data_IF_048959546468
#
_entry.id   IF_048959546468
#
_cell.length_a   1.000
_cell.length_b   1.000
_cell.length_c   1.000
_cell.angle_alpha   90.00
_cell.angle_beta   90.00
_cell.angle_gamma   90.00
#
_symmetry.space_group_name_H-M   'P 1'
#
loop_
_entity.id
_entity.type
_entity.pdbx_description
1 polymer ?
#
# COMPACT_ATOMS: atom_id res chain seq x y z
N UNK A 1 -1.04 4.63 -8.45
CA UNK A 1 -0.82 3.33 -8.07
C UNK A 1 -0.85 2.78 -9.53
N UNK A 2 -0.04 1.63 -9.13
CA UNK A 2 0.08 1.05 -10.02
C UNK A 2 0.37 -0.49 -10.08
N UNK A 3 -0.64 -1.54 -10.22
CA UNK A 3 -1.23 -3.00 -9.96
C UNK A 3 0.63 -3.36 -10.24
N UNK A 4 0.43 -4.51 -9.08
CA UNK A 4 1.82 -5.51 -8.86
C UNK A 4 2.05 -7.00 -8.88
N UNK A 5 0.62 -6.91 -8.56
CA UNK A 5 0.33 -8.49 -8.42
C UNK A 5 -1.60 -8.65 -7.58
N UNK A 6 -2.06 -9.63 -7.75
CA UNK A 6 -3.29 -9.92 -7.27
C UNK A 6 -4.62 -9.22 -8.24
N UNK A 7 -6.14 -8.98 -7.23
CA UNK A 7 -7.08 -8.83 -8.26
C UNK A 7 -7.87 -7.44 -8.57
N UNK A 8 -7.49 -7.19 -9.75
CA UNK A 8 -7.96 -5.42 -9.61
C UNK A 8 -9.24 -5.02 -9.33
N UNK A 9 -10.26 -6.17 -9.06
CA UNK A 9 -11.16 -6.15 -8.70
C UNK A 9 -11.77 -5.84 -6.89
N UNK A 10 -10.49 -5.87 -6.26
CA UNK A 10 -10.54 -5.53 -5.24
C UNK A 10 -10.54 -4.17 -4.88
N UNK A 11 -9.46 -3.55 -5.75
CA UNK A 11 -9.21 -2.26 -5.89
C UNK A 11 -9.99 -0.96 -5.62
N UNK A 12 -11.08 -1.83 -6.89
CA UNK A 12 -12.75 -0.43 -7.21
C UNK A 12 -12.89 -0.74 -6.08
N UNK A 13 -13.10 -2.35 -5.66
CA UNK A 13 -14.59 -2.17 -4.27
C UNK A 13 -13.90 -1.21 -2.91
N UNK A 14 -12.66 -1.64 -2.55
CA UNK A 14 -11.57 -0.88 -1.02
C UNK A 14 -11.65 0.55 -1.80
N UNK A 15 -11.74 1.79 -2.95
CA UNK A 15 -11.87 2.66 -3.54
C UNK A 15 -12.93 2.93 -3.42
N UNK A 16 -13.87 2.60 -3.60
CA UNK A 16 -15.34 2.94 -3.40
C UNK A 16 -16.01 3.49 -2.09
N UNK A 17 -15.55 2.09 -1.01
CA UNK A 17 -15.85 2.17 0.14
C UNK A 17 -14.81 3.11 1.09
N UNK A 18 -13.92 3.37 0.75
CA UNK A 18 -13.00 4.79 0.88
C UNK A 18 -13.78 6.31 0.49
N UNK A 19 -14.02 6.02 -0.28
CA UNK A 19 -14.74 7.64 -0.83
C UNK A 19 -16.10 7.72 -0.21
N UNK A 20 -16.59 6.74 0.05
CA UNK A 20 -17.90 6.83 0.94
C UNK A 20 -17.59 7.43 2.30
N UNK A 21 -16.31 7.14 2.21
CA UNK A 21 -15.65 7.54 4.56
C UNK A 21 -15.43 8.75 3.95
N UNK A 22 -14.94 9.24 3.15
CA UNK A 22 -14.04 10.99 3.08
C UNK A 22 -14.31 11.74 1.54
N UNK A 23 -16.02 12.17 2.31
CA UNK A 23 -16.09 13.22 1.21
C UNK A 23 -16.14 13.21 0.05
N UNK A 24 -16.58 12.12 -0.67
CA UNK A 24 -16.38 11.63 -2.09
C UNK A 24 -15.39 11.38 -2.47
N UNK A 25 -14.15 11.44 -1.97
CA UNK A 25 -12.61 11.24 -2.14
C UNK A 25 -12.18 10.40 -1.69
N UNK A 26 -11.60 9.25 -2.50
CA UNK A 26 -11.15 7.95 -1.18
C UNK A 26 -9.98 8.15 -0.76
N UNK A 27 -9.66 8.72 0.51
CA UNK A 27 -8.36 8.97 1.06
C UNK A 27 -7.94 7.65 2.06
N UNK A 28 -6.87 6.77 2.07
CA UNK A 28 -6.33 6.19 2.43
C UNK A 28 -5.88 6.73 3.80
N UNK A 29 -6.19 6.85 5.17
CA UNK A 29 -5.90 7.34 6.50
C UNK A 29 -5.19 6.29 7.25
N UNK A 30 -4.01 6.02 7.71
CA UNK A 30 -3.17 5.45 8.21
C UNK A 30 -3.61 5.73 9.85
N UNK A 31 -3.96 5.10 10.55
CA UNK A 31 -4.24 5.12 12.20
C UNK A 31 -3.71 4.24 12.92
N UNK A 32 -3.29 2.97 12.47
CA UNK A 32 -2.59 1.91 13.28
C UNK A 32 -1.24 1.85 12.57
N UNK A 33 -0.17 0.56 13.15
CA UNK A 33 0.64 0.31 12.32
C UNK A 33 1.04 -0.74 13.15
N UNK A 34 1.35 -1.95 11.97
CA UNK A 34 1.85 -3.51 12.33
C UNK A 34 3.35 -3.58 11.97
N UNK A 35 3.65 -4.22 13.19
CA UNK A 35 5.04 -3.99 13.33
C UNK A 35 5.27 -5.18 11.93
N UNK A 36 6.88 -4.79 11.34
CA UNK A 36 7.23 -5.80 10.45
C UNK A 36 7.99 -6.93 10.91
N UNK A 37 7.19 -7.75 11.94
CA UNK A 37 7.85 -9.11 12.29
C UNK A 37 7.38 -10.11 11.78
N UNK A 38 8.15 -11.35 11.66
CA UNK A 38 8.14 -12.71 10.84
C UNK A 38 6.86 -13.11 10.69
N UNK A 39 5.76 -13.65 11.62
CA UNK A 39 4.58 -13.51 11.86
C UNK A 39 3.55 -12.79 11.32
N UNK A 40 3.99 -11.63 11.81
CA UNK A 40 2.59 -10.69 10.91
C UNK A 40 3.10 -10.69 9.48
N UNK A 41 3.98 -10.78 9.11
CA UNK A 41 4.67 -10.60 7.82
C UNK A 41 4.09 -11.90 7.10
N UNK A 42 4.12 -13.27 7.57
CA UNK A 42 4.03 -14.55 7.26
C UNK A 42 1.80 -14.30 7.24
N UNK A 43 1.55 -13.44 7.88
CA UNK A 43 0.22 -13.58 7.93
C UNK A 43 -0.22 -12.68 6.50
N UNK A 44 0.21 -11.47 6.28
CA UNK A 44 -0.11 -11.28 4.62
C UNK A 44 0.47 -12.11 3.77
N UNK A 45 1.42 -12.26 3.27
CA UNK A 45 2.09 -13.00 2.53
C UNK A 45 0.89 -14.68 2.50
N UNK A 46 0.18 -15.13 3.42
CA UNK A 46 -0.18 -16.21 3.00
C UNK A 46 -1.67 -15.97 2.60
N UNK A 47 -2.25 -14.27 2.85
CA UNK A 47 -3.55 -14.33 2.35
C UNK A 47 -2.96 -13.87 0.64
N UNK A 48 -1.79 -13.50 0.57
CA UNK A 48 -1.27 -13.03 -0.81
C UNK A 48 -0.91 -14.63 -1.91
N UNK A 49 -0.98 -16.01 -1.01
CA UNK A 49 -1.37 -17.39 -1.97
C UNK A 49 -2.61 -17.21 -2.88
N UNK A 50 -3.65 -16.46 -2.33
CA UNK A 50 -4.57 -16.48 -2.87
C UNK A 50 -4.80 -15.23 -3.79
N UNK A 51 -4.48 -15.31 -5.28
CA UNK A 51 -4.70 -14.07 -5.98
C UNK A 51 -6.25 -13.09 -5.86
N UNK A 52 -7.25 -14.03 -5.48
CA UNK A 52 -8.55 -13.41 -5.33
C UNK A 52 -8.66 -12.91 -4.10
N UNK A 53 -8.29 -12.76 -3.33
CA UNK A 53 -7.65 -12.39 -2.03
C UNK A 53 -7.22 -11.25 -1.53
N UNK A 54 -6.47 -10.65 -2.34
CA UNK A 54 -5.41 -9.32 -2.24
C UNK A 54 -5.16 -8.62 -3.72
N UNK A 55 -4.79 -7.24 -3.47
CA UNK A 55 -3.93 -6.72 -4.80
C UNK A 55 -2.85 -6.06 -3.88
N UNK A 56 -2.09 -5.84 -4.69
CA UNK A 56 -0.71 -5.47 -4.21
C UNK A 56 -0.36 -4.20 -5.23
N UNK A 57 0.29 -3.29 -4.94
CA UNK A 57 0.33 -1.89 -5.53
C UNK A 57 1.07 -1.24 -5.66
N UNK A 58 1.96 -0.19 -6.24
CA UNK A 58 3.19 0.83 -6.40
C UNK A 58 2.34 1.57 -5.74
N UNK A 59 2.53 2.70 -5.15
CA UNK A 59 1.98 4.04 -4.52
C UNK A 59 3.51 4.74 -4.99
N UNK A 60 3.57 5.58 -6.11
CA UNK A 60 4.34 6.80 -6.48
C UNK A 60 4.03 8.44 -5.63
N UNK A 61 4.46 9.59 -5.51
CA UNK A 61 4.00 10.76 -5.64
C UNK A 61 3.52 11.05 -7.09
N UNK A 62 2.89 12.13 -7.24
CA UNK A 62 2.42 12.77 -8.24
C UNK A 62 1.53 13.61 -8.52
N UNK A 63 1.96 14.71 -8.96
CA UNK A 63 1.52 16.72 -8.73
C UNK A 63 1.11 16.89 -10.71
N UNK A 64 1.10 18.07 -10.16
CA UNK A 64 0.16 18.89 -11.35
C UNK A 64 1.27 19.10 -12.65
N UNK A 65 2.46 19.68 -11.34
CA UNK A 65 3.83 20.34 -12.25
C UNK A 65 4.87 19.29 -11.82
N UNK A 66 6.10 19.78 -12.31
CA UNK A 66 7.65 19.53 -11.62
C UNK A 66 7.85 19.63 -10.29
N UNK A 67 7.68 20.88 -9.69
CA UNK A 67 7.72 21.36 -8.68
C UNK A 67 6.66 20.87 -7.37
N UNK A 68 5.69 20.53 -8.29
CA UNK A 68 4.95 19.68 -7.08
C UNK A 68 5.11 18.29 -7.13
N UNK A 69 5.27 17.99 -7.97
CA UNK A 69 5.79 16.26 -8.11
C UNK A 69 7.14 15.62 -7.03
N UNK A 70 7.44 17.29 -7.29
CA UNK A 70 8.80 17.57 -6.47
C UNK A 70 8.63 17.23 -4.74
N UNK A 71 7.79 18.41 -4.65
CA UNK A 71 7.35 18.67 -2.97
C UNK A 71 6.33 17.57 -2.45
N UNK A 72 5.55 16.37 -3.02
CA UNK A 72 4.88 15.69 -3.00
C UNK A 72 5.70 14.07 -2.88
N UNK A 73 7.18 13.58 -3.44
CA UNK A 73 8.04 13.11 -3.30
C UNK A 73 8.85 13.23 -2.16
N UNK A 74 9.13 14.85 -1.32
CA UNK A 74 10.02 15.31 -0.32
C UNK A 74 8.70 15.01 0.91
N UNK A 75 7.79 15.05 1.03
CA UNK A 75 6.28 14.57 1.79
C UNK A 75 6.44 13.15 1.77
N UNK A 76 5.89 12.19 0.68
CA UNK A 76 6.38 10.92 0.73
C UNK A 76 7.13 10.07 1.32
N UNK A 77 8.73 11.12 0.85
CA UNK A 77 9.99 10.51 1.80
C UNK A 77 9.80 10.66 3.26
N UNK A 78 9.70 12.06 3.86
CA UNK A 78 9.69 12.47 5.31
C UNK A 78 8.52 11.74 6.19
N UNK A 79 7.16 11.92 5.77
CA UNK A 79 6.41 11.91 6.77
C UNK A 79 6.10 10.47 6.21
N UNK A 80 6.25 9.50 5.55
CA UNK A 80 5.76 8.07 5.25
C UNK A 80 6.69 7.09 5.09
N UNK A 81 7.71 7.08 4.03
CA UNK A 81 8.81 6.29 4.36
C UNK A 81 9.83 6.04 5.70
N UNK A 82 10.13 7.35 5.52
CA UNK A 82 11.07 7.77 6.88
C UNK A 82 10.60 7.09 8.02
N UNK A 83 9.44 7.50 7.81
CA UNK A 83 8.77 7.11 9.62
C UNK A 83 8.21 6.11 9.69
N UNK A 84 8.04 5.32 8.87
CA UNK A 84 7.91 3.78 8.90
C UNK A 84 8.42 3.22 8.72
N UNK A 85 9.91 3.08 8.33
CA UNK A 85 11.23 2.73 8.15
C UNK A 85 11.75 2.89 9.56
N UNK A 86 11.67 4.23 10.33
CA UNK A 86 12.32 4.12 11.58
C UNK A 86 11.40 3.36 12.44
N UNK A 87 10.20 2.90 12.67
CA UNK A 87 9.10 2.23 12.97
C UNK A 87 9.06 0.91 13.08
N UNK A 88 9.92 0.55 12.09
CA UNK A 88 9.78 -1.16 11.29
C UNK A 88 8.42 -1.67 11.43
N UNK A 89 7.73 -0.97 10.88
CA UNK A 89 6.32 -0.85 11.00
C UNK A 89 5.51 -0.85 9.39
N UNK A 90 4.76 -1.22 9.23
CA UNK A 90 3.76 -0.98 7.95
C UNK A 90 2.43 -0.63 8.76
N UNK A 91 2.25 0.93 8.11
CA UNK A 91 1.39 1.40 8.37
C UNK A 91 -0.41 0.78 8.04
N UNK A 92 -1.62 0.58 8.22
CA UNK A 92 -2.72 0.42 8.95
C UNK A 92 -4.15 1.30 8.23
N UNK A 93 -4.70 0.56 7.91
CA UNK A 93 -5.63 1.12 7.25
C UNK A 93 -7.13 0.36 7.33
N UNK A 94 -7.90 0.14 8.33
CA UNK A 94 -8.98 -0.49 8.32
C UNK A 94 -10.36 -0.01 7.28
N UNK A 95 -10.84 -1.03 6.30
CA UNK A 95 -11.89 -0.71 5.31
C UNK A 95 -12.92 -1.23 5.45
N UNK A 96 -13.83 -0.73 6.39
CA UNK A 96 -15.24 -1.24 6.22
C UNK A 96 -16.17 -0.74 5.62
N UNK A 97 -17.80 -1.08 5.96
CA UNK A 97 -18.93 -0.63 5.37
C UNK A 97 -19.93 0.24 6.83
N UNK A 98 -20.31 1.47 6.07
CA UNK A 98 -21.07 2.11 7.35
C UNK A 98 -22.36 1.05 7.46
N UNK A 99 -22.97 0.65 6.75
CA UNK A 99 -23.55 -0.47 7.10
C UNK A 99 -23.25 -1.67 7.46
N UNK A 100 -21.90 -2.26 7.50
CA UNK A 100 -21.44 -3.34 8.50
C UNK A 100 -20.02 -2.81 8.88
N UNK A 101 -19.88 -3.13 9.95
CA UNK A 101 -18.52 -2.32 11.13
C UNK A 101 -17.36 -3.27 10.85
N UNK A 102 -17.71 -4.42 10.84
CA UNK A 102 -16.41 -5.41 11.00
C UNK A 102 -15.89 -4.96 8.99
N UNK A 103 -14.57 -4.47 9.10
CA UNK A 103 -13.69 -4.51 8.34
C UNK A 103 -13.40 -5.46 7.03
N UNK A 104 -14.03 -5.15 5.93
CA UNK A 104 -14.21 -5.69 4.74
C UNK A 104 -12.50 -6.04 4.50
N UNK A 105 -12.00 -5.23 4.38
CA UNK A 105 -10.67 -5.66 3.86
C UNK A 105 -9.39 -4.38 4.94
N UNK A 106 -8.03 -5.13 4.24
CA UNK A 106 -7.31 -4.36 5.71
C UNK A 106 -6.16 -3.58 4.74
N UNK A 107 -5.90 -2.22 4.91
CA UNK A 107 -4.56 -1.83 3.57
C UNK A 107 -3.53 -2.20 5.02
N UNK A 108 -2.64 -2.84 4.35
CA UNK A 108 -1.08 -2.66 4.24
C UNK A 108 -0.14 -1.60 4.12
N UNK A 109 0.57 -0.63 4.43
CA UNK A 109 1.44 0.10 3.64
C UNK A 109 2.94 0.07 4.10
N UNK A 110 3.79 -0.70 3.56
CA UNK A 110 5.01 -0.82 3.41
C UNK A 110 5.84 0.23 2.68
N UNK A 111 6.73 0.84 4.09
CA UNK A 111 8.12 1.69 2.72
C UNK A 111 8.64 0.70 2.73
N UNK A 112 9.86 0.61 1.47
CA UNK A 112 10.50 -0.26 0.70
C UNK A 112 11.30 -1.10 2.30
N UNK A 113 10.93 -2.39 1.83
CA UNK A 113 11.58 -3.27 2.82
C UNK A 113 12.13 -4.45 1.75
N UNK A 114 12.52 -5.63 3.10
CA UNK A 114 12.98 -7.23 2.55
C UNK A 114 11.60 -7.41 1.48
N UNK A 115 10.78 -7.92 2.68
CA UNK A 115 9.11 -7.96 2.23
C UNK A 115 8.60 -7.36 0.72
N UNK A 116 8.61 -6.00 0.73
CA UNK A 116 8.17 -5.59 -0.85
C UNK A 116 9.19 -6.00 -1.71
N UNK A 117 10.64 -5.87 -1.59
CA UNK A 117 11.75 -6.07 -2.47
C UNK A 117 11.72 -8.06 -3.09
N UNK A 118 11.21 -8.79 -1.89
CA UNK A 118 10.72 -9.64 -2.90
C UNK A 118 10.03 -10.00 -3.89
N UNK A 119 8.83 -9.39 -3.42
CA UNK A 119 7.49 -9.36 -4.26
C UNK A 119 7.67 -8.82 -5.46
N UNK A 120 8.29 -7.74 -5.53
CA UNK A 120 8.49 -6.53 -6.90
C UNK A 120 9.87 -7.47 -7.34
N UNK A 121 10.59 -8.02 -6.89
CA UNK A 121 11.67 -8.62 -8.34
C UNK A 121 10.75 -9.56 -8.54
N UNK A 122 10.01 -10.66 -8.41
CA UNK A 122 9.29 -11.48 -8.32
C UNK A 122 7.90 -11.63 -9.29
N UNK A 123 7.12 -10.61 -9.19
CA UNK A 123 6.21 -10.05 -10.09
C UNK A 123 6.38 -9.00 -10.77
N UNK A 124 7.01 -7.78 -10.71
CA UNK A 124 7.37 -7.25 -11.49
C UNK A 124 8.55 -6.54 -11.76
N UNK A 125 9.54 -7.59 -12.01
CA UNK A 125 10.70 -6.73 -11.87
C UNK A 125 11.18 -5.51 -12.58
N UNK A 126 10.99 -5.61 -13.86
CA UNK A 126 11.12 -4.09 -14.93
C UNK A 126 10.89 -2.70 -14.24
N UNK A 127 9.25 -2.78 -13.29
CA UNK A 127 9.18 -1.69 -12.71
C UNK A 127 10.20 -1.51 -11.45
N UNK A 128 10.35 -2.27 -10.75
CA UNK A 128 11.08 -2.35 -10.21
C UNK A 128 12.38 -2.23 -10.15
N UNK A 129 13.00 -2.34 -10.93
CA UNK A 129 14.79 -1.66 -11.91
C UNK A 129 14.66 -0.74 -12.14
N UNK A 130 13.37 -0.04 -12.81
CA UNK A 130 13.09 1.47 -12.70
C UNK A 130 12.96 2.62 -11.48
N UNK A 131 12.27 1.51 -10.49
CA UNK A 131 12.11 2.82 -9.09
C UNK A 131 13.35 2.73 -8.73
N UNK A 132 14.49 1.79 -8.82
CA UNK A 132 15.72 1.58 -8.34
C UNK A 132 16.62 2.67 -9.04
N UNK A 133 16.53 2.42 -10.03
CA UNK A 133 17.42 3.24 -11.18
C UNK A 133 17.17 4.67 -11.11
N UNK A 134 15.89 5.14 -10.91
CA UNK A 134 15.28 6.37 -10.88
C UNK A 134 15.72 6.91 -9.23
N UNK A 135 15.92 6.10 -8.36
CA UNK A 135 15.89 6.21 -7.14
C UNK A 135 14.82 7.02 -6.57
N UNK A 136 13.37 6.84 -6.75
CA UNK A 136 11.94 7.13 -6.85
C UNK A 136 11.38 6.43 -5.35
N UNK A 137 11.62 7.59 -4.44
CA UNK A 137 10.99 6.80 -3.33
C UNK A 137 9.31 5.99 -3.06
N UNK A 138 8.93 5.18 -2.98
CA UNK A 138 7.77 4.48 -3.21
C UNK A 138 6.88 4.08 -1.93
N UNK A 139 5.67 3.49 -1.51
CA UNK A 139 5.32 2.64 -1.03
C UNK A 139 4.23 1.31 -1.88
N UNK A 140 4.63 0.48 -0.79
CA UNK A 140 4.21 -1.16 -1.01
C UNK A 140 2.99 -1.27 -0.37
N UNK A 141 1.89 -1.25 -1.45
CA UNK A 141 0.58 -1.41 -1.12
C UNK A 141 -0.07 -2.65 -0.84
N UNK A 142 -0.24 -3.55 -0.31
CA UNK A 142 -1.08 -4.35 -0.28
C UNK A 142 -2.56 -4.47 0.71
N UNK A 143 -4.10 -4.65 -0.08
CA UNK A 143 -5.30 -5.03 -0.04
C UNK A 143 -5.47 -5.90 0.26
N UNK A 144 -5.48 -6.74 1.87
CA UNK A 144 -6.15 -7.70 1.83
C UNK A 144 -7.92 -8.01 1.97
N UNK A 145 -8.68 -9.42 1.87
CA UNK A 145 -10.08 -9.35 2.52
C UNK A 145 -9.38 -9.62 3.75
N UNK A 146 -10.45 -9.30 4.53
CA UNK A 146 -10.64 -9.11 6.33
C UNK A 146 -11.02 -10.53 6.77
N UNK A 147 -11.44 -11.28 5.69
CA UNK A 147 -11.40 -13.21 5.96
C UNK A 147 -10.89 -13.69 7.08
#
# INVERSE_FOLDING_TARGET
MHRVGGNIEMLKRSLVQLATMSSNMPVIRINQRMRMEANQLESVQSKMLDEQSYIALICLSCGFNKDDIRNQSEMLKERFVDYLESKQAAGICNVGNEQHPSPNSIVHIFPPCEFATAFLQRNSPDLFETIRQQRANYLFVVITSAS
#
